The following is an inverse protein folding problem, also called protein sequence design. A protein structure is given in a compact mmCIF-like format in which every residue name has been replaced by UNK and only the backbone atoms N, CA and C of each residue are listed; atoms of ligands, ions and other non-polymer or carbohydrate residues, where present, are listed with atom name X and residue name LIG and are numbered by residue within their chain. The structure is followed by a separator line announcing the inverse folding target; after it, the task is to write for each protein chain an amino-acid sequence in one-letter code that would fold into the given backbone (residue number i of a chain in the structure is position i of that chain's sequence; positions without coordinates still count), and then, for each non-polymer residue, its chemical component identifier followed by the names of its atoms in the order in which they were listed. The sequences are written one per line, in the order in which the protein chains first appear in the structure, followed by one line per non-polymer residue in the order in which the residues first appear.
data_IF_688840221763
#
_entry.id   IF_688840221763
#
_cell.length_a   1.000
_cell.length_b   1.000
_cell.length_c   1.000
_cell.angle_alpha   90.00
_cell.angle_beta   90.00
_cell.angle_gamma   90.00
#
_symmetry.space_group_name_H-M   'P 1'
#
loop_
_entity.id
_entity.type
_entity.pdbx_description
1 polymer ?
#
# COMPACT_ATOMS: atom_id res chain seq x y z
N UNK A 1 -41.94 14.67 14.48
CA UNK A 1 -40.95 14.53 13.58
C UNK A 1 -40.01 15.05 13.45
N UNK A 2 -40.18 16.72 13.22
CA UNK A 2 -38.85 17.48 13.24
C UNK A 2 -37.33 17.04 13.56
N UNK A 3 -37.34 17.29 14.77
CA UNK A 3 -36.03 16.62 15.90
C UNK A 3 -35.35 15.18 15.10
N UNK A 4 -36.22 14.35 14.84
CA UNK A 4 -36.05 13.23 14.20
C UNK A 4 -34.98 13.50 12.40
N UNK A 5 -35.41 14.36 12.32
CA UNK A 5 -34.82 15.00 10.79
C UNK A 5 -33.36 15.78 10.98
N UNK A 6 -33.79 16.44 12.00
CA UNK A 6 -33.04 17.52 12.45
C UNK A 6 -31.41 16.28 12.35
N UNK A 7 -32.05 15.47 13.97
CA UNK A 7 -30.85 14.41 14.33
C UNK A 7 -30.32 13.82 13.00
N UNK A 8 -31.35 13.06 12.17
CA UNK A 8 -30.77 12.43 10.98
C UNK A 8 -29.87 13.22 9.78
N UNK A 9 -30.13 14.28 9.87
CA UNK A 9 -28.89 15.62 8.86
C UNK A 9 -28.01 15.90 9.17
N UNK A 10 -27.85 15.90 11.23
CA UNK A 10 -26.49 15.54 11.64
C UNK A 10 -25.60 14.77 11.61
N UNK A 11 -26.15 13.75 11.65
CA UNK A 11 -25.69 12.30 11.76
C UNK A 11 -25.28 12.39 10.05
N UNK A 12 -25.49 12.52 8.91
CA UNK A 12 -25.42 12.49 7.32
C UNK A 12 -24.21 13.47 7.34
N UNK A 13 -24.01 14.58 7.84
CA UNK A 13 -22.95 15.48 7.99
C UNK A 13 -21.51 14.78 8.34
N UNK A 14 -21.78 14.29 9.26
CA UNK A 14 -20.63 14.28 10.18
C UNK A 14 -20.07 12.81 9.48
N UNK A 15 -21.22 11.51 8.50
CA UNK A 15 -20.41 10.29 7.89
C UNK A 15 -20.14 10.82 6.71
N UNK A 16 -19.95 12.35 5.74
CA UNK A 16 -20.28 12.29 4.63
C UNK A 16 -18.48 12.96 4.64
N UNK A 17 -18.18 13.53 6.30
CA UNK A 17 -16.67 13.82 6.52
C UNK A 17 -15.81 12.38 7.05
N UNK A 18 -16.32 11.47 7.45
CA UNK A 18 -15.60 10.86 8.32
C UNK A 18 -15.04 9.46 7.17
N UNK A 19 -16.41 9.14 6.75
CA UNK A 19 -15.98 8.03 5.47
C UNK A 19 -14.82 8.01 4.50
N UNK A 20 -14.79 9.43 4.26
CA UNK A 20 -13.17 9.33 3.04
C UNK A 20 -12.16 9.45 4.18
N UNK A 21 -12.28 10.03 5.25
CA UNK A 21 -11.19 9.76 6.39
C UNK A 21 -10.49 8.59 6.64
N UNK A 22 -11.79 7.51 6.58
CA UNK A 22 -11.73 5.85 7.09
C UNK A 22 -11.72 5.00 5.90
N UNK A 23 -11.49 5.50 4.60
CA UNK A 23 -11.63 5.14 3.86
C UNK A 23 -9.79 3.92 4.03
N UNK A 24 -10.09 2.70 2.97
CA UNK A 24 -9.07 1.95 3.13
C UNK A 24 -7.69 2.78 2.83
N UNK A 25 -6.97 3.01 3.99
CA UNK A 25 -5.36 3.50 3.74
C UNK A 25 -4.79 2.93 2.25
N UNK A 26 -4.39 3.41 1.31
CA UNK A 26 -4.38 3.31 0.42
C UNK A 26 -2.63 2.75 0.73
N UNK A 27 -1.91 1.79 1.72
CA UNK A 27 -0.94 1.12 1.68
C UNK A 27 -0.26 1.85 0.08
N UNK A 28 0.45 2.95 0.20
CA UNK A 28 1.06 3.14 -1.20
C UNK A 28 2.18 2.00 -0.98
N UNK A 29 1.64 0.77 -2.08
CA UNK A 29 2.39 -0.19 -2.26
C UNK A 29 4.25 0.76 -2.53
N UNK A 30 4.70 0.41 -1.63
CA UNK A 30 6.33 0.90 -1.89
C UNK A 30 6.27 0.58 -3.30
N UNK A 31 6.09 1.88 -4.40
CA UNK A 31 7.14 1.62 -5.60
C UNK A 31 8.49 0.89 -5.12
N UNK A 32 8.67 -0.25 -4.97
CA UNK A 32 10.15 -0.85 -5.10
C UNK A 32 10.65 -0.60 -6.59
N UNK A 33 11.34 0.80 -6.62
CA UNK A 33 12.43 1.33 -7.06
C UNK A 33 13.57 0.30 -7.15
N UNK A 34 13.44 -0.79 -7.20
CA UNK A 34 13.96 -2.13 -7.30
C UNK A 34 14.45 -2.57 -8.97
N UNK A 35 15.44 -2.82 -9.31
CA UNK A 35 15.32 -3.37 -10.74
C UNK A 35 14.93 -4.74 -10.55
N UNK A 36 14.21 -5.53 -11.50
CA UNK A 36 13.27 -6.93 -11.55
C UNK A 36 15.01 -7.91 -10.80
N UNK A 37 14.00 -8.58 -10.04
CA UNK A 37 15.21 -9.66 -9.33
C UNK A 37 15.26 -10.86 -9.93
N UNK A 38 14.62 -10.58 -11.48
CA UNK A 38 14.68 -11.83 -12.61
C UNK A 38 16.08 -12.07 -13.18
N UNK A 39 16.78 -13.56 -12.80
CA UNK A 39 18.03 -13.85 -13.74
C UNK A 39 17.66 -15.33 -13.95
N UNK A 40 18.63 -14.82 -15.45
CA UNK A 40 18.31 -16.26 -16.30
C UNK A 40 19.32 -17.55 -16.06
N UNK A 41 19.04 -18.62 -15.17
CA UNK A 41 19.27 -19.91 -15.11
C UNK A 41 19.88 -20.35 -16.23
N UNK A 42 20.65 -21.59 -16.23
CA UNK A 42 21.93 -22.12 -16.34
C UNK A 42 20.70 -22.83 -17.75
N UNK A 43 19.61 -23.18 -17.70
CA UNK A 43 18.55 -23.45 -18.87
C UNK A 43 17.70 -22.50 -19.50
N UNK A 44 18.34 -21.72 -19.68
CA UNK A 44 17.55 -20.23 -20.20
C UNK A 44 16.61 -19.40 -19.82
N UNK A 45 15.93 -20.20 -18.20
CA UNK A 45 14.73 -19.60 -17.83
C UNK A 45 14.81 -18.80 -16.90
N UNK A 46 14.18 -17.35 -16.96
CA UNK A 46 13.64 -16.30 -15.86
C UNK A 46 13.22 -16.68 -14.76
N UNK A 47 14.02 -16.56 -13.70
CA UNK A 47 14.12 -17.10 -12.46
C UNK A 47 14.57 -15.99 -10.88
N UNK A 48 13.27 -15.79 -10.27
CA UNK A 48 13.86 -15.02 -9.39
C UNK A 48 14.77 -15.11 -8.28
N UNK A 49 15.68 -14.35 -8.29
CA UNK A 49 17.24 -14.04 -7.56
C UNK A 49 16.79 -14.13 -6.00
N UNK A 50 17.14 -15.31 -5.70
CA UNK A 50 17.40 -15.48 -3.95
C UNK A 50 18.48 -15.55 -3.79
N UNK A 51 18.71 -14.25 -3.95
CA UNK A 51 20.60 -13.80 -3.26
C UNK A 51 20.16 -13.43 -2.11
N UNK A 52 20.63 -14.14 -0.83
CA UNK A 52 20.74 -13.15 0.69
C UNK A 52 20.87 -11.60 0.33
N UNK A 53 20.15 -10.62 1.17
CA UNK A 53 20.57 -9.44 1.12
C UNK A 53 21.92 -9.40 1.55
N UNK A 54 23.10 -9.48 1.10
CA UNK A 54 24.49 -9.63 1.65
C UNK A 54 24.18 -8.18 1.69
N UNK A 55 24.58 -7.64 2.79
CA UNK A 55 24.86 -6.30 3.54
C UNK A 55 26.32 -5.74 2.96
N UNK A 56 26.14 -4.96 1.92
CA UNK A 56 27.45 -4.61 0.88
C UNK A 56 27.64 -3.02 1.71
N UNK A 57 28.23 -3.80 3.01
CA UNK A 57 29.11 -2.73 3.87
C UNK A 57 30.25 -2.03 3.34
N UNK A 58 30.32 -0.66 3.12
CA UNK A 58 31.51 -0.61 2.20
C UNK A 58 33.02 -0.74 2.99
N UNK A 59 33.63 -1.76 3.01
CA UNK A 59 35.22 -1.81 3.14
C UNK A 59 36.01 -0.51 3.08
N UNK A 60 35.95 0.52 3.92
CA UNK A 60 37.18 1.32 3.98
C UNK A 60 38.90 1.12 4.07
#
# INVERSE_FOLDING_TARGET
MASFYILLKVIALLAVIIIPLSGPKRKKAATETGMSKLAVNEGGYLEHFVGIPEDHHPVQ
#
